data_IF_521601678938
#
_entry.id   IF_521601678938
#
_cell.length_a   1.000
_cell.length_b   1.000
_cell.length_c   1.000
_cell.angle_alpha   90.00
_cell.angle_beta   90.00
_cell.angle_gamma   90.00
#
_symmetry.space_group_name_H-M   'P 1'
#
loop_
_entity.id
_entity.type
_entity.pdbx_description
1 polymer ?
#
# COMPACT_ATOMS: atom_id res chain seq x y z
N UNK A 1 15.45 13.72 -16.95
CA UNK A 1 15.68 14.55 -16.33
C UNK A 1 15.22 13.25 -14.85
N UNK A 2 15.91 12.85 -14.65
CA UNK A 2 15.52 11.25 -13.48
C UNK A 2 15.26 11.78 -12.64
N UNK A 3 15.00 12.91 -11.99
CA UNK A 3 15.33 13.21 -11.03
C UNK A 3 13.52 12.56 -10.32
N UNK A 4 13.54 12.52 -9.17
CA UNK A 4 12.26 11.88 -8.76
C UNK A 4 11.91 12.87 -7.60
N UNK A 5 11.14 13.44 -7.90
CA UNK A 5 10.21 14.54 -6.60
C UNK A 5 9.10 13.79 -5.89
N UNK A 6 9.17 12.61 -6.13
CA UNK A 6 7.43 12.01 -5.10
C UNK A 6 7.90 12.63 -3.56
N UNK A 7 9.06 12.11 -3.37
CA UNK A 7 9.08 12.91 -1.93
C UNK A 7 8.84 13.90 -1.08
N UNK A 8 9.46 14.98 -2.21
CA UNK A 8 9.45 16.48 -2.23
C UNK A 8 8.07 17.09 -2.58
N UNK A 9 7.75 16.55 -3.27
CA UNK A 9 5.89 16.93 -3.33
C UNK A 9 4.65 16.68 -3.07
N UNK A 10 4.86 15.44 -2.26
CA UNK A 10 3.59 14.78 -1.90
C UNK A 10 2.76 15.30 -1.21
N UNK A 11 1.55 15.26 -0.98
CA UNK A 11 1.28 16.44 0.05
C UNK A 11 1.32 15.48 1.21
N UNK A 12 1.48 16.42 2.37
CA UNK A 12 2.00 15.64 3.34
C UNK A 12 0.90 14.23 4.45
N UNK A 13 -0.42 14.99 4.32
CA UNK A 13 -1.40 13.57 4.31
C UNK A 13 -1.71 12.59 3.77
N UNK A 14 -1.19 12.60 2.78
CA UNK A 14 -1.08 11.59 1.53
C UNK A 14 0.51 10.47 1.81
N UNK A 15 1.55 11.13 2.51
CA UNK A 15 2.47 10.95 2.82
C UNK A 15 2.92 10.53 4.24
N UNK A 16 1.65 10.77 5.18
CA UNK A 16 0.93 10.47 6.14
C UNK A 16 0.35 8.77 5.97
N UNK A 17 -0.57 8.84 5.33
CA UNK A 17 -1.32 7.63 5.09
C UNK A 17 -0.40 6.60 4.61
N UNK A 18 0.60 6.81 3.42
CA UNK A 18 1.63 6.15 3.26
C UNK A 18 2.28 5.15 4.22
N UNK A 19 2.70 6.04 5.20
CA UNK A 19 3.32 5.67 6.91
C UNK A 19 2.69 4.98 7.69
N UNK A 20 1.39 5.24 7.62
CA UNK A 20 0.71 4.18 8.87
C UNK A 20 0.23 3.01 7.87
N UNK A 21 0.03 2.95 6.73
CA UNK A 21 0.08 1.80 5.79
C UNK A 21 1.18 0.76 5.89
N UNK A 22 2.33 1.21 5.67
CA UNK A 22 3.33 0.64 6.10
C UNK A 22 3.50 0.44 7.72
N UNK A 23 3.32 1.27 8.09
CA UNK A 23 3.55 0.65 9.89
C UNK A 23 2.18 -0.67 10.05
N UNK A 24 1.21 -0.91 9.23
CA UNK A 24 0.42 -1.51 9.73
C UNK A 24 0.66 -3.29 9.03
N UNK A 25 1.63 -2.92 7.98
CA UNK A 25 2.19 -4.13 7.60
C UNK A 25 3.36 -4.71 7.91
N UNK A 26 4.29 -3.55 9.17
CA UNK A 26 5.18 -4.24 9.71
C UNK A 26 4.72 -4.85 11.22
N UNK A 27 3.57 -4.18 11.61
CA UNK A 27 2.79 -4.92 13.02
C UNK A 27 1.98 -6.23 12.25
N UNK A 28 1.52 -6.14 11.26
CA UNK A 28 1.11 -7.88 10.44
C UNK A 28 2.37 -8.75 10.51
N UNK A 29 3.27 -8.41 10.19
CA UNK A 29 4.41 -9.44 10.01
C UNK A 29 5.09 -10.05 11.52
N UNK A 30 5.12 -8.39 12.03
CA UNK A 30 5.64 -8.77 14.20
C UNK A 30 4.66 -9.89 14.75
N UNK A 31 3.12 -9.65 14.08
CA UNK A 31 2.35 -10.13 15.05
C UNK A 31 2.46 -11.81 14.56
N UNK A 32 2.98 -12.18 13.13
CA UNK A 32 3.34 -13.60 13.14
C UNK A 32 4.58 -14.11 13.42
N UNK A 33 5.00 -12.92 13.96
CA UNK A 33 6.71 -13.47 14.34
C UNK A 33 7.56 -13.84 13.42
N UNK A 34 7.07 -13.21 12.40
CA UNK A 34 8.18 -13.10 11.17
C UNK A 34 9.17 -12.34 10.76
N UNK A 35 10.39 -12.39 10.42
CA UNK A 35 11.43 -11.47 10.30
C UNK A 35 11.25 -10.74 8.85
N UNK A 36 11.89 -9.70 8.45
CA UNK A 36 11.89 -8.95 7.20
C UNK A 36 12.75 -10.05 6.19
N UNK A 37 13.43 -10.38 6.79
CA UNK A 37 14.41 -11.89 5.78
C UNK A 37 13.11 -12.43 5.36
N UNK A 38 11.86 -13.28 6.26
CA UNK A 38 11.35 -14.27 6.14
C UNK A 38 10.55 -13.65 5.10
N UNK A 39 9.75 -12.75 5.33
CA UNK A 39 8.99 -11.68 4.39
C UNK A 39 9.54 -11.35 2.48
N UNK A 40 10.82 -11.26 2.74
CA UNK A 40 11.57 -11.12 1.82
C UNK A 40 11.35 -11.87 0.46
N UNK A 41 12.12 -13.32 1.33
CA UNK A 41 11.72 -14.92 0.67
C UNK A 41 10.74 -14.88 0.53
N UNK A 42 9.36 -14.67 0.83
CA UNK A 42 8.16 -15.43 0.68
C UNK A 42 8.16 -14.21 -0.23
N UNK A 43 8.18 -13.19 -0.78
CA UNK A 43 7.18 -12.00 -1.19
C UNK A 43 8.63 -11.62 -3.00
N UNK A 44 9.66 -12.57 -2.70
CA UNK A 44 10.97 -12.74 -3.64
C UNK A 44 10.86 -11.39 -3.96
N UNK A 45 11.44 -10.79 -2.97
CA UNK A 45 12.43 -9.04 -3.14
C UNK A 45 13.10 -9.32 -2.25
N UNK A 46 14.23 -7.82 -1.63
CA UNK A 46 15.54 -7.80 -1.07
C UNK A 46 14.72 -7.70 0.55
N UNK A 47 15.45 -7.79 1.28
CA UNK A 47 15.04 -7.34 2.90
C UNK A 47 14.95 -6.11 2.89
N UNK A 48 15.70 -4.96 2.12
CA UNK A 48 16.01 -3.53 1.81
C UNK A 48 14.52 -3.19 1.47
N UNK A 49 13.68 -4.09 0.23
CA UNK A 49 12.79 -3.48 -0.39
C UNK A 49 10.88 -4.11 0.66
N UNK A 50 11.62 -5.02 1.64
CA UNK A 50 10.58 -5.17 2.75
C UNK A 50 10.33 -3.82 3.40
N UNK A 51 11.93 -3.47 4.06
CA UNK A 51 12.13 -2.08 4.92
C UNK A 51 11.27 -0.61 4.05
N UNK A 52 11.81 -0.95 2.96
CA UNK A 52 10.73 0.75 2.23
C UNK A 52 9.32 0.32 1.95
N UNK A 53 8.86 -0.83 2.09
CA UNK A 53 7.49 -1.05 2.45
C UNK A 53 7.10 -0.79 3.64
N UNK A 54 7.50 -0.72 4.88
CA UNK A 54 7.13 -1.12 6.29
C UNK A 54 7.44 0.75 6.57
N UNK A 55 7.99 0.97 6.05
CA UNK A 55 8.33 2.67 6.24
C UNK A 55 7.22 3.69 5.36
N UNK A 56 6.62 3.28 4.43
CA UNK A 56 5.56 3.40 3.33
C UNK A 56 6.05 4.14 2.44
N UNK A 57 7.38 3.60 1.78
CA UNK A 57 8.10 4.31 0.65
C UNK A 57 6.99 4.63 -0.78
N UNK A 58 7.00 5.96 -1.19
CA UNK A 58 6.12 6.29 -2.30
C UNK A 58 6.77 5.76 -3.52
N UNK A 59 7.73 5.37 -3.49
CA UNK A 59 9.04 5.35 -4.31
C UNK A 59 8.86 3.48 -4.92
N UNK A 60 8.20 2.62 -4.22
CA UNK A 60 7.99 1.62 -4.10
C UNK A 60 6.80 1.30 -5.08
N UNK A 61 7.09 -0.31 -5.93
CA UNK A 61 5.82 -0.09 -6.49
C UNK A 61 4.47 -0.32 -6.09
N UNK A 62 2.99 -0.35 -6.57
CA UNK A 62 2.02 -1.11 -6.29
C UNK A 62 2.51 -2.93 -5.96
N UNK A 63 2.83 -3.20 -6.90
CA UNK A 63 3.25 -4.44 -7.03
C UNK A 63 3.74 -5.30 -6.54
N UNK A 64 5.06 -4.44 -5.84
CA UNK A 64 5.94 -4.76 -4.33
C UNK A 64 4.94 -4.59 -3.05
N UNK A 65 3.99 -3.69 -3.20
CA UNK A 65 3.29 -3.66 -1.91
C UNK A 65 2.88 -5.14 -1.68
N UNK A 66 2.17 -5.57 -3.18
CA UNK A 66 1.53 -6.95 -3.22
C UNK A 66 1.67 -7.82 -2.65
N UNK A 67 3.22 -8.23 -3.38
CA UNK A 67 3.89 -9.35 -2.93
C UNK A 67 4.09 -9.34 -1.71
N UNK A 68 4.35 -7.89 -0.88
CA UNK A 68 4.68 -8.06 0.48
C UNK A 68 3.24 -8.42 1.55
N UNK A 69 2.07 -7.92 0.74
CA UNK A 69 1.02 -8.22 1.73
C UNK A 69 0.42 -10.06 1.26
N UNK A 70 0.78 -10.00 -0.11
CA UNK A 70 0.52 -12.03 -0.23
C UNK A 70 1.35 -12.51 0.69
N UNK A 71 2.29 -12.41 0.67
CA UNK A 71 3.66 -13.11 1.86
C UNK A 71 2.88 -12.92 3.33
N UNK A 72 1.87 -12.66 3.58
CA UNK A 72 1.32 -11.43 4.69
C UNK A 72 -0.05 -12.60 4.38
N UNK A 73 -0.53 -13.29 3.35
CA UNK A 73 -1.79 -13.59 3.68
C UNK A 73 -3.02 -12.58 3.61
N UNK A 74 -2.47 -11.34 2.88
CA UNK A 74 -3.47 -9.81 3.13
C UNK A 74 -3.49 -9.49 1.55
N UNK A 75 -3.44 -10.19 1.16
CA UNK A 75 -3.36 -9.94 -0.43
C UNK A 75 -5.18 -9.45 -0.80
N UNK A 76 -5.73 -9.83 -0.55
CA UNK A 76 -7.51 -9.06 -0.39
C UNK A 76 -7.49 -7.64 0.04
N UNK A 77 -6.65 -6.95 1.12
CA UNK A 77 -7.41 -5.91 1.23
C UNK A 77 -6.52 -4.70 0.05
N UNK A 78 -6.04 -5.18 -0.61
CA UNK A 78 -5.86 -4.47 -2.02
C UNK A 78 -7.00 -4.16 -2.27
N UNK A 79 -8.07 -5.17 -2.44
CA UNK A 79 -9.46 -4.81 -3.50
C UNK A 79 -10.42 -4.25 -2.26
N UNK A 80 -9.85 -3.81 -1.04
CA UNK A 80 -10.37 -2.76 -0.48
C UNK A 80 -10.01 -1.51 -0.89
N UNK A 81 -9.26 -1.13 -1.71
CA UNK A 81 -8.63 0.10 -1.84
C UNK A 81 -10.02 0.70 -2.79
N UNK A 82 -10.30 1.87 -2.26
CA UNK A 82 -11.33 2.57 -3.32
C UNK A 82 -13.11 2.22 -3.26
N UNK A 83 -12.98 0.99 -2.59
CA UNK A 83 -13.94 -0.09 -2.65
C UNK A 83 -15.15 1.05 -1.88
N UNK A 84 -15.22 1.64 -0.99
CA UNK A 84 -15.77 2.78 0.33
C UNK A 84 -16.11 4.11 -0.74
N UNK A 85 -16.36 3.86 -1.89
CA UNK A 85 -16.76 5.47 -2.51
C UNK A 85 -18.03 5.83 -2.59
N UNK A 86 -18.47 6.65 -1.72
CA UNK A 86 -19.91 6.55 -1.26
C UNK A 86 -20.04 8.30 -2.32
N UNK A 87 -19.83 8.91 -2.30
CA UNK A 87 -19.61 10.09 -3.51
C UNK A 87 -19.79 9.96 -4.84
N UNK A 88 -18.74 9.26 -4.95
CA UNK A 88 -19.15 8.43 -6.29
C UNK A 88 -19.96 7.33 -6.80
N UNK A 89 -20.54 6.74 -5.84
CA UNK A 89 -21.75 6.05 -6.13
C UNK A 89 -22.79 7.10 -6.22
N UNK A 90 -23.00 7.75 -5.33
CA UNK A 90 -24.39 8.73 -5.56
C UNK A 90 -24.03 9.83 -6.56
N UNK A 91 -22.54 10.09 -7.18
CA UNK A 91 -22.78 10.75 -8.80
C UNK A 91 -23.48 9.71 -9.55
N UNK A 92 -22.63 8.25 -10.05
CA UNK A 92 -23.25 7.76 -10.80
C UNK A 92 -24.47 6.96 -10.76
N UNK A 93 -24.90 7.35 -9.35
CA UNK A 93 -26.85 7.15 -9.34
C UNK A 93 -27.51 8.26 -9.96
N UNK A 94 -26.89 9.23 -9.31
CA UNK A 94 -27.76 10.52 -10.14
C UNK A 94 -27.53 10.56 -12.08
N UNK A 95 -26.49 10.16 -12.60
CA UNK A 95 -26.41 10.18 -13.32
C UNK A 95 -27.60 8.81 -14.19
N UNK A 96 -27.47 7.91 -13.83
CA UNK A 96 -28.41 6.56 -14.31
C UNK A 96 -29.82 7.23 -14.07
N UNK A 97 -30.39 8.00 -13.30
CA UNK A 97 -31.84 8.68 -12.86
C UNK A 97 -31.92 9.74 -14.14
N UNK A 98 -30.67 10.71 -14.46
CA UNK A 98 -31.21 11.59 -15.85
C UNK A 98 -31.73 11.06 -17.40
N UNK A 99 -31.55 9.42 -16.95
CA UNK A 99 -31.39 8.56 -18.05
C UNK A 99 -32.88 8.23 -18.31
#
# INVERSE_FOLDING_TARGET
>A
MGKNTFGKTMPRALSQNLKIMGEQIMLARKRRHLSMQDIADRATVTRLTVSKVEHGDPTVSMGIYARVLFALNLEKDITLLAADDTLGRQLQDAELLKK
#
